data_IF_100579406621
#
_entry.id   IF_100579406621
#
_cell.length_a   1.000
_cell.length_b   1.000
_cell.length_c   1.000
_cell.angle_alpha   90.00
_cell.angle_beta   90.00
_cell.angle_gamma   90.00
#
_symmetry.space_group_name_H-M   'P 1'
#
loop_
_entity.id
_entity.type
_entity.pdbx_description
1 polymer ?
#
# COMPACT_ATOMS: atom_id res chain seq x y z
N UNK A 1 -23.08 -5.23 -0.11
CA UNK A 1 -22.48 -4.81 -0.96
C UNK A 1 -21.36 -3.62 -0.24
N UNK A 2 -20.11 -4.05 -0.96
CA UNK A 2 -18.74 -3.19 0.32
C UNK A 2 -19.19 -1.64 -0.22
N UNK A 3 -18.74 -0.77 1.03
CA UNK A 3 -18.57 0.27 1.48
C UNK A 3 -17.54 0.61 0.48
N UNK A 4 -17.72 2.36 0.04
CA UNK A 4 -17.02 3.08 -0.83
C UNK A 4 -15.97 3.72 0.14
N UNK A 5 -14.54 3.31 0.34
CA UNK A 5 -13.70 3.85 1.44
C UNK A 5 -12.82 5.05 0.57
N UNK A 6 -12.77 5.03 -0.97
CA UNK A 6 -11.85 5.77 -1.45
C UNK A 6 -12.42 6.22 -3.06
N UNK A 7 -12.00 7.38 -3.07
CA UNK A 7 -12.61 7.61 -4.92
C UNK A 7 -12.55 8.60 -5.03
N UNK A 8 -11.54 8.60 -6.28
CA UNK A 8 -10.61 9.57 -7.26
C UNK A 8 -12.02 10.15 -8.25
N UNK A 9 -11.79 11.45 -8.24
CA UNK A 9 -12.33 11.75 -9.34
C UNK A 9 -11.50 13.28 -10.41
N UNK A 10 -11.69 13.22 -11.26
CA UNK A 10 -11.00 14.17 -12.40
C UNK A 10 -9.78 14.20 -12.02
N UNK A 11 -8.73 13.23 -11.39
CA UNK A 11 -7.41 13.30 -10.82
C UNK A 11 -6.65 14.10 -12.02
N UNK A 12 -5.90 15.23 -11.87
CA UNK A 12 -5.03 15.62 -13.07
C UNK A 12 -3.60 15.59 -12.05
N UNK A 13 -2.13 15.45 -13.10
CA UNK A 13 -0.96 15.80 -12.17
C UNK A 13 -0.10 15.39 -13.65
N UNK A 14 0.90 16.56 -13.25
CA UNK A 14 2.03 16.81 -14.57
C UNK A 14 3.74 17.01 -13.66
N UNK A 15 4.33 16.64 -13.84
CA UNK A 15 5.69 17.43 -13.98
C UNK A 15 5.81 18.35 -15.16
N UNK A 16 6.06 19.57 -14.58
CA UNK A 16 6.17 20.16 -15.78
C UNK A 16 5.20 20.24 -17.14
N UNK A 17 5.70 19.81 -17.91
CA UNK A 17 5.45 19.39 -19.62
C UNK A 17 4.84 17.72 -19.79
N UNK A 18 5.09 17.17 -18.28
CA UNK A 18 5.05 15.70 -18.75
C UNK A 18 3.72 15.55 -17.61
N UNK A 19 2.69 15.21 -18.35
CA UNK A 19 1.31 14.66 -17.80
C UNK A 19 1.67 12.85 -17.06
N UNK A 20 1.33 13.00 -16.00
CA UNK A 20 1.37 11.17 -15.45
C UNK A 20 0.04 10.97 -14.83
N UNK A 21 -1.17 11.92 -14.90
CA UNK A 21 -2.40 11.83 -14.37
C UNK A 21 -2.99 12.35 -15.06
N UNK A 22 -4.03 12.11 -16.01
CA UNK A 22 -5.12 12.77 -17.24
C UNK A 22 -6.32 12.28 -16.80
N UNK A 23 -7.65 12.82 -15.98
CA UNK A 23 -8.68 12.90 -15.61
C UNK A 23 -8.62 11.14 -14.81
N UNK A 24 -8.13 10.64 -14.14
CA UNK A 24 -8.35 9.43 -13.45
C UNK A 24 -9.52 9.66 -12.88
N UNK A 25 -10.39 8.24 -12.36
CA UNK A 25 -11.06 7.91 -12.03
C UNK A 25 -11.74 6.64 -11.32
N UNK A 26 -11.79 6.65 -10.50
CA UNK A 26 -11.97 5.50 -9.53
C UNK A 26 -12.14 5.23 -8.39
N UNK A 27 -12.98 4.35 -8.19
CA UNK A 27 -13.21 3.87 -6.90
C UNK A 27 -12.62 2.32 -6.00
N UNK A 28 -12.73 2.65 -4.44
CA UNK A 28 -12.07 1.36 -3.97
C UNK A 28 -13.24 1.16 -2.64
N UNK A 29 -13.19 -0.28 -2.80
CA UNK A 29 -14.45 -0.71 -1.37
C UNK A 29 -13.71 -0.87 -0.15
N UNK A 30 -14.38 -1.80 0.98
CA UNK A 30 -13.62 -1.87 1.83
C UNK A 30 -13.56 -3.43 1.74
N UNK A 31 -11.86 -3.70 2.32
CA UNK A 31 -11.20 -4.88 2.16
C UNK A 31 -11.57 -5.64 0.54
N UNK A 32 -11.44 -4.60 -0.08
CA UNK A 32 -10.91 -4.66 -1.36
C UNK A 32 -9.50 -4.76 -2.04
N UNK A 33 -8.50 -5.75 -2.88
CA UNK A 33 -7.52 -5.79 -3.16
C UNK A 33 -7.57 -5.40 -4.56
N UNK A 34 -6.92 -3.93 -4.37
CA UNK A 34 -6.86 -3.46 -6.45
C UNK A 34 -5.53 -3.54 -6.74
N UNK A 35 -5.21 -4.05 -8.03
CA UNK A 35 -3.78 -3.86 -8.66
C UNK A 35 -3.75 -2.41 -9.84
N UNK A 36 -3.11 -1.45 -9.19
CA UNK A 36 -2.95 -0.76 -10.69
C UNK A 36 -1.79 -0.59 -11.23
N UNK A 37 -1.85 -1.26 -12.54
CA UNK A 37 -0.97 -1.68 -13.48
C UNK A 37 -0.72 -0.54 -14.25
N UNK A 38 0.16 -1.14 -15.08
CA UNK A 38 0.75 -0.47 -16.57
C UNK A 38 2.65 -0.33 -16.65
N UNK A 39 3.18 0.11 -17.49
CA UNK A 39 4.42 0.23 -18.02
C UNK A 39 5.26 1.13 -16.88
N UNK A 40 6.37 1.03 -16.54
CA UNK A 40 7.21 1.93 -15.90
C UNK A 40 6.88 2.99 -15.85
N UNK A 41 7.35 3.97 -15.90
CA UNK A 41 7.16 5.52 -16.07
C UNK A 41 5.43 6.36 -16.36
N UNK A 42 4.22 5.14 -16.36
CA UNK A 42 3.35 5.64 -16.67
C UNK A 42 2.27 6.17 -15.54
N UNK A 43 3.01 6.75 -13.77
CA UNK A 43 2.99 7.62 -13.18
C UNK A 43 1.90 6.93 -11.88
N UNK A 44 1.77 5.32 -12.03
CA UNK A 44 1.46 5.18 -10.70
C UNK A 44 1.82 5.12 -9.39
N UNK A 45 3.33 5.37 -9.22
CA UNK A 45 4.06 5.35 -7.86
C UNK A 45 3.69 7.43 -7.87
N UNK A 46 3.56 8.16 -8.47
CA UNK A 46 2.86 9.46 -8.10
C UNK A 46 1.38 9.42 -8.02
N UNK A 47 0.69 8.81 -8.62
CA UNK A 47 -0.93 8.15 -8.42
C UNK A 47 -1.07 7.75 -6.57
N UNK A 48 -0.08 7.06 -6.42
CA UNK A 48 -0.22 6.69 -5.22
C UNK A 48 0.30 7.60 -4.10
N UNK A 49 1.38 8.22 -4.08
CA UNK A 49 1.95 9.47 -3.57
C UNK A 49 1.19 10.72 -3.42
N UNK A 50 0.23 10.85 -4.03
CA UNK A 50 -1.21 11.51 -4.45
C UNK A 50 -1.95 11.32 -3.40
N UNK A 51 -2.68 9.96 -3.46
CA UNK A 51 -3.48 9.19 -2.75
C UNK A 51 -3.56 9.61 -1.43
N UNK A 52 -1.68 9.17 -1.23
CA UNK A 52 -1.36 8.77 0.45
C UNK A 52 -1.50 10.54 0.89
N UNK A 53 -1.78 11.56 -0.30
CA UNK A 53 -1.38 12.92 0.77
C UNK A 53 -0.07 13.14 0.72
N UNK A 54 0.96 12.62 0.09
CA UNK A 54 2.98 12.90 0.29
C UNK A 54 2.91 14.06 -1.32
N UNK A 55 1.80 14.15 -1.79
CA UNK A 55 1.59 14.72 -3.31
C UNK A 55 0.67 15.71 -3.54
N UNK A 56 0.87 16.64 -3.57
CA UNK A 56 -0.47 17.72 -4.24
C UNK A 56 -0.96 17.05 -5.85
N UNK A 57 -2.82 17.11 -5.79
CA UNK A 57 -2.79 16.81 -7.28
C UNK A 57 -2.64 18.49 -7.89
N UNK A 58 -3.06 18.33 -8.54
CA UNK A 58 -2.74 19.77 -9.66
C UNK A 58 -4.45 20.06 -9.92
N UNK A 59 -5.33 18.95 -9.88
CA UNK A 59 -6.97 19.39 -10.07
C UNK A 59 -7.55 17.93 -9.85
N UNK A 60 -8.88 18.18 -9.70
CA UNK A 60 -9.43 16.81 -9.36
C UNK A 60 -9.79 16.57 -7.80
N UNK A 61 -10.09 15.47 -7.46
CA UNK A 61 -10.57 15.46 -6.13
C UNK A 61 -10.60 13.60 -5.34
N UNK A 62 -9.83 13.89 -4.18
CA UNK A 62 -9.86 12.49 -3.08
C UNK A 62 -10.60 12.72 -2.05
N UNK A 63 -11.62 11.75 -2.40
CA UNK A 63 -12.38 11.56 -1.26
C UNK A 63 -12.34 10.10 -0.62
N UNK A 64 -12.31 10.26 1.24
CA UNK A 64 -12.32 9.32 1.66
C UNK A 64 -13.39 8.98 2.81
N UNK A 65 -13.89 8.12 2.63
CA UNK A 65 -15.13 7.84 3.58
C UNK A 65 -16.19 8.69 3.43
N UNK A 66 -16.51 9.08 2.13
CA UNK A 66 -17.40 10.18 1.68
C UNK A 66 -16.89 11.61 1.66
N UNK A 67 -16.08 12.09 2.62
CA UNK A 67 -15.84 12.79 2.42
C UNK A 67 -14.52 13.25 1.98
N UNK A 68 -14.60 14.32 1.05
CA UNK A 68 -13.68 15.13 0.17
C UNK A 68 -12.52 15.60 1.46
N UNK A 69 -10.93 15.42 1.28
CA UNK A 69 -9.57 15.03 1.76
C UNK A 69 -8.68 16.04 1.28
N UNK A 70 -8.27 17.03 1.62
CA UNK A 70 -6.91 17.72 0.80
C UNK A 70 -5.62 16.58 1.13
N UNK A 71 -4.58 16.72 0.73
CA UNK A 71 -3.21 16.28 1.10
C UNK A 71 -3.15 15.94 2.93
N UNK A 72 -2.98 16.91 3.59
CA UNK A 72 -3.22 16.42 4.91
C UNK A 72 -4.00 15.83 5.50
N UNK A 73 -5.20 15.49 5.33
CA UNK A 73 -6.01 14.81 5.83
C UNK A 73 -6.47 13.49 5.27
N UNK A 74 -5.31 13.85 4.36
CA UNK A 74 -4.96 11.14 3.79
C UNK A 74 -3.97 10.96 4.56
N UNK A 75 -3.40 11.81 5.59
CA UNK A 75 -2.13 11.38 6.26
C UNK A 75 -2.30 10.44 7.27
N UNK A 76 -1.52 9.17 7.14
CA UNK A 76 -2.39 8.68 8.84
C UNK A 76 -3.67 7.51 8.12
N UNK A 77 -4.61 7.94 7.06
CA UNK A 77 -5.29 7.55 6.69
C UNK A 77 -5.40 6.22 5.13
N UNK A 78 -4.10 6.98 4.85
CA UNK A 78 -3.78 5.98 3.52
C UNK A 78 -2.38 5.93 3.58
N UNK A 79 -1.70 4.60 4.12
CA UNK A 79 -0.54 4.97 4.32
C UNK A 79 0.23 4.25 3.01
N UNK A 80 1.03 4.94 2.86
CA UNK A 80 2.30 3.99 1.11
C UNK A 80 3.51 4.02 1.81
N UNK A 81 3.28 2.40 0.76
CA UNK A 81 4.67 1.77 1.48
C UNK A 81 5.27 1.59 0.08
N UNK A 82 6.22 2.47 0.03
CA UNK A 82 7.69 2.28 -1.15
C UNK A 82 8.08 1.43 -1.63
N UNK A 83 8.75 1.31 -2.77
CA UNK A 83 9.68 -0.20 -3.51
C UNK A 83 10.85 -0.21 -2.43
N UNK A 84 11.79 0.95 -2.34
CA UNK A 84 13.11 1.06 -1.42
C UNK A 84 12.39 0.96 0.12
N UNK A 85 12.49 0.18 0.52
CA UNK A 85 12.17 0.19 1.86
C UNK A 85 13.83 0.45 2.88
N UNK A 86 14.75 0.37 2.04
CA UNK A 86 15.98 0.46 3.63
C UNK A 86 16.30 1.79 4.10
N UNK A 87 15.15 3.36 3.01
CA UNK A 87 14.96 4.29 3.98
C UNK A 87 13.90 4.87 4.50
N UNK A 88 13.27 4.02 4.39
CA UNK A 88 11.97 3.69 5.75
C UNK A 88 11.98 3.01 6.98
N UNK A 89 12.73 2.16 7.01
CA UNK A 89 13.33 1.41 8.18
C UNK A 89 14.49 1.46 9.00
N UNK A 90 14.06 2.30 10.16
CA UNK A 90 15.25 3.18 11.01
C UNK A 90 15.20 2.58 12.41
N UNK A 91 14.23 1.82 13.00
CA UNK A 91 14.37 1.51 13.99
C UNK A 91 15.65 0.64 14.59
N UNK A 92 15.85 0.54 16.08
CA UNK A 92 17.08 -0.17 16.31
C UNK A 92 16.78 -1.87 16.20
N UNK A 93 15.91 -2.65 16.53
CA UNK A 93 15.13 -3.70 16.60
C UNK A 93 13.75 -3.69 15.86
N UNK A 94 13.10 -4.36 15.85
CA UNK A 94 11.68 -5.02 15.16
C UNK A 94 10.40 -4.40 15.97
N UNK A 95 10.91 -4.34 17.35
CA UNK A 95 10.20 -3.92 17.78
C UNK A 95 9.75 -2.40 18.19
N UNK A 96 11.44 -1.81 18.53
CA UNK A 96 11.53 -0.12 18.01
C UNK A 96 11.03 0.59 16.86
N UNK A 97 11.38 -0.60 15.62
CA UNK A 97 10.31 -0.02 14.82
C UNK A 97 8.88 0.54 14.37
N UNK A 98 7.79 -1.10 14.97
CA UNK A 98 6.71 -0.45 14.95
C UNK A 98 6.38 0.10 16.05
N UNK A 99 6.91 0.66 17.41
CA UNK A 99 6.65 1.79 18.61
C UNK A 99 6.85 2.50 17.93
N UNK A 100 7.62 2.98 16.98
CA UNK A 100 8.34 4.43 17.07
C UNK A 100 7.82 5.50 16.86
N UNK A 101 8.14 6.65 17.34
CA UNK A 101 7.26 7.83 17.17
C UNK A 101 6.48 8.29 18.50
N UNK A 102 6.02 6.95 19.09
CA UNK A 102 5.16 7.11 20.60
C UNK A 102 5.95 6.59 21.84
N UNK A 103 5.18 7.41 23.07
CA UNK A 103 5.85 6.32 24.33
C UNK A 103 5.58 5.06 24.16
N UNK A 104 5.83 3.70 23.90
CA UNK A 104 6.04 2.76 24.20
C UNK A 104 5.13 2.05 26.09
N UNK A 105 3.66 2.01 25.96
CA UNK A 105 2.82 1.68 26.84
C UNK A 105 3.36 0.18 26.84
N UNK A 106 2.37 -0.61 27.61
CA UNK A 106 2.84 -2.08 27.83
C UNK A 106 1.51 -2.75 26.95
N UNK A 107 0.59 -2.16 26.54
CA UNK A 107 -0.63 -2.50 25.49
C UNK A 107 0.11 -2.10 23.84
N UNK A 108 0.76 -1.12 23.31
CA UNK A 108 1.43 -0.73 22.58
C UNK A 108 2.70 -2.06 22.22
N UNK A 109 3.24 -2.02 22.91
CA UNK A 109 4.07 -2.97 23.15
C UNK A 109 3.40 -4.86 22.64
N UNK A 110 2.83 -5.00 23.32
CA UNK A 110 1.87 -6.27 23.32
C UNK A 110 1.37 -6.11 21.70
N UNK A 111 0.59 -5.10 21.41
CA UNK A 111 0.16 -5.19 19.87
C UNK A 111 0.86 -5.18 18.58
N UNK A 112 2.36 -4.84 19.29
CA UNK A 112 3.42 -4.60 18.18
C UNK A 112 3.47 -6.25 18.26
N UNK A 113 3.92 -6.62 19.31
CA UNK A 113 4.65 -8.21 19.64
C UNK A 113 3.24 -9.50 18.56
N UNK A 114 2.06 -9.51 18.82
CA UNK A 114 1.11 -9.59 18.29
C UNK A 114 1.02 -9.85 16.72
N UNK A 115 1.46 -8.38 16.24
CA UNK A 115 1.48 -8.04 14.79
C UNK A 115 3.01 -8.88 14.10
N UNK A 116 4.10 -8.58 14.95
CA UNK A 116 4.90 -9.51 14.91
C UNK A 116 5.34 -10.63 14.43
N UNK A 117 4.12 -11.73 15.40
CA UNK A 117 3.83 -12.96 14.89
C UNK A 117 2.63 -13.21 14.19
N UNK A 118 2.04 -12.41 13.99
CA UNK A 118 0.82 -12.26 12.92
C UNK A 118 1.70 -12.77 11.38
N UNK A 119 2.55 -11.88 11.14
CA UNK A 119 3.50 -11.45 10.41
C UNK A 119 4.84 -12.56 10.11
N UNK A 120 4.91 -13.60 10.92
CA UNK A 120 5.91 -14.35 11.01
C UNK A 120 7.51 -14.11 11.39
N UNK A 121 7.74 -12.60 12.00
CA UNK A 121 8.52 -12.03 12.25
C UNK A 121 9.47 -12.16 13.65
N UNK A 122 8.24 -13.07 14.32
CA UNK A 122 8.88 -13.13 15.95
C UNK A 122 10.38 -13.38 15.98
N UNK A 123 10.67 -14.38 15.31
CA UNK A 123 12.18 -15.34 15.77
C UNK A 123 13.38 -14.11 15.19
N UNK A 124 12.94 -12.66 14.58
CA UNK A 124 13.79 -11.79 14.44
C UNK A 124 13.53 -10.46 15.00
N UNK A 125 12.72 -10.75 16.10
CA UNK A 125 12.36 -9.42 17.20
C UNK A 125 13.57 -8.14 17.85
N UNK A 126 14.45 -9.07 17.54
CA UNK A 126 16.08 -8.50 17.77
C UNK A 126 16.85 -7.67 17.23
N UNK A 127 16.34 -8.61 16.33
CA UNK A 127 17.50 -7.77 14.41
C UNK A 127 16.98 -6.64 14.11
N UNK A 128 18.11 -6.28 13.82
CA UNK A 128 18.17 -4.83 13.17
C UNK A 128 17.22 -4.73 11.72
N UNK A 129 16.27 -3.81 11.42
CA UNK A 129 15.58 -4.33 9.84
C UNK A 129 16.17 -4.27 9.24
N UNK A 130 17.87 -3.66 8.79
CA UNK A 130 18.31 -3.59 7.47
C UNK A 130 19.28 -5.22 7.59
N UNK A 131 19.09 -6.11 8.58
CA UNK A 131 19.72 -7.52 7.88
C UNK A 131 18.60 -8.32 7.22
N UNK A 132 17.51 -7.68 7.37
CA UNK A 132 16.06 -8.56 7.17
C UNK A 132 16.50 -9.05 5.39
N UNK A 133 15.86 -10.28 5.21
CA UNK A 133 15.69 -10.16 3.70
C UNK A 133 14.16 -9.41 3.40
N UNK A 134 14.12 -9.78 1.83
CA UNK A 134 13.77 -8.44 1.14
C UNK A 134 12.33 -8.70 1.45
N UNK A 135 11.43 -9.90 1.45
CA UNK A 135 10.17 -10.55 2.05
C UNK A 135 10.15 -10.21 3.44
N UNK A 136 11.05 -10.12 3.99
CA UNK A 136 11.05 -9.75 5.72
C UNK A 136 10.85 -8.71 6.18
N UNK A 137 11.54 -7.04 5.25
CA UNK A 137 11.60 -6.05 5.52
C UNK A 137 10.23 -5.59 4.90
N UNK A 138 9.49 -6.24 3.73
CA UNK A 138 8.08 -5.79 3.52
C UNK A 138 6.82 -6.45 4.57
N UNK A 139 6.93 -7.35 4.65
CA UNK A 139 6.50 -7.95 6.15
C UNK A 139 6.25 -6.74 7.07
N UNK A 140 7.34 -6.95 7.39
CA UNK A 140 7.90 -5.33 8.79
C UNK A 140 6.76 -3.88 8.13
N UNK A 141 7.55 -3.70 6.71
CA UNK A 141 6.87 -2.24 6.67
C UNK A 141 4.99 -2.35 6.29
N UNK A 142 4.36 -3.84 6.17
CA UNK A 142 3.17 -3.88 6.38
C UNK A 142 2.62 -3.96 8.05
N UNK A 143 3.48 -4.40 8.90
CA UNK A 143 3.72 -3.86 10.22
C UNK A 143 3.55 -2.81 10.71
N UNK A 144 4.37 -1.97 10.31
CA UNK A 144 3.97 -0.66 10.52
C UNK A 144 3.16 0.03 10.12
N UNK A 145 2.57 0.11 9.20
CA UNK A 145 1.15 0.74 8.61
C UNK A 145 0.49 -0.25 9.31
N UNK A 146 0.20 -1.31 9.80
CA UNK A 146 -0.76 -1.60 10.97
C UNK A 146 -0.73 -1.16 12.34
N UNK A 147 0.26 -1.20 13.06
CA UNK A 147 0.59 0.11 14.21
C UNK A 147 -0.10 1.03 14.20
N UNK A 148 -0.04 1.79 13.08
CA UNK A 148 -0.96 3.23 12.43
C UNK A 148 -2.28 3.05 12.41
N UNK A 149 -3.37 1.70 12.30
CA UNK A 149 -4.25 1.40 12.00
C UNK A 149 -4.95 2.04 10.66
N UNK A 150 -3.88 2.31 10.06
CA UNK A 150 -4.78 3.10 8.41
C UNK A 150 -5.46 1.93 7.81
N UNK A 151 -6.41 2.15 7.43
CA UNK A 151 -7.51 1.69 6.84
C UNK A 151 -7.77 1.32 5.42
N UNK A 152 -6.25 2.21 5.01
CA UNK A 152 -5.85 1.93 3.46
C UNK A 152 -4.41 1.88 3.24
N UNK A 153 -3.97 1.13 2.76
CA UNK A 153 -2.64 0.36 2.50
C UNK A 153 -2.11 0.90 0.97
N UNK A 154 -1.39 1.66 0.40
CA UNK A 154 -0.57 1.44 -0.80
C UNK A 154 0.59 0.83 -0.82
N UNK A 155 0.95 -0.39 -1.65
CA UNK A 155 2.12 -0.95 -1.61
C UNK A 155 2.82 -0.67 -3.04
N UNK A 156 3.62 -0.04 -3.20
CA UNK A 156 4.37 0.01 -4.83
C UNK A 156 5.82 -0.75 -5.02
N UNK A 157 4.88 -1.46 -5.65
CA UNK A 157 6.01 -2.76 -6.62
C UNK A 157 6.20 -3.82 -5.31
N UNK A 158 5.43 -4.13 -4.25
CA UNK A 158 6.07 -4.82 -3.44
C UNK A 158 6.76 -6.46 -3.24
N UNK A 159 6.84 -6.84 -4.35
CA UNK A 159 7.02 -8.29 -4.61
C UNK A 159 8.50 -8.21 -5.93
N UNK A 160 8.69 -6.87 -5.94
CA UNK A 160 10.20 -6.29 -6.51
C UNK A 160 11.28 -7.05 -6.41
N UNK A 161 11.95 -8.15 -6.60
CA UNK A 161 13.74 -8.79 -6.49
C UNK A 161 13.40 -9.69 -4.86
N UNK A 162 11.87 -10.29 -5.41
CA UNK A 162 11.63 -11.25 -4.06
C UNK A 162 11.83 -12.71 -5.53
N UNK A 163 11.94 -13.83 -4.31
CA UNK A 163 11.87 -15.15 -5.44
C UNK A 163 10.22 -15.43 -5.06
N UNK A 164 10.18 -16.37 -5.91
CA UNK A 164 8.59 -17.27 -5.74
C UNK A 164 7.90 -17.66 -4.29
N UNK A 165 8.71 -17.99 -3.76
CA UNK A 165 8.47 -18.04 -2.21
C UNK A 165 8.33 -17.16 -1.36
N UNK A 166 8.85 -15.90 -1.51
CA UNK A 166 8.22 -14.94 -0.54
C UNK A 166 7.54 -14.38 -1.41
N UNK A 167 7.36 -14.32 -2.58
CA UNK A 167 6.33 -13.39 -3.70
C UNK A 167 4.99 -13.80 -2.96
N UNK A 168 5.09 -15.01 -3.06
CA UNK A 168 3.88 -15.54 -2.15
C UNK A 168 3.28 -15.60 -0.83
N UNK A 169 4.54 -15.71 0.03
CA UNK A 169 4.08 -15.21 1.21
C UNK A 169 3.25 -13.80 1.49
N UNK A 170 3.86 -12.65 0.79
CA UNK A 170 3.66 -11.16 0.86
C UNK A 170 1.96 -11.28 -0.06
N UNK A 171 2.29 -12.29 -1.20
CA UNK A 171 0.71 -12.00 -1.31
C UNK A 171 -0.39 -13.05 -0.32
N UNK A 172 -0.13 -13.50 0.27
CA UNK A 172 -0.88 -14.16 1.53
C UNK A 172 -1.30 -13.29 2.24
N UNK A 173 -0.14 -12.68 2.66
CA UNK A 173 -0.67 -11.55 3.89
C UNK A 173 -1.10 -10.35 3.20
N UNK A 174 -1.21 -9.99 1.99
CA UNK A 174 -1.97 -8.72 1.77
C UNK A 174 -3.68 -9.02 1.70
N UNK A 175 -3.58 -10.72 1.18
CA UNK A 175 -5.33 -11.07 1.18
C UNK A 175 -5.32 -11.08 2.79
N UNK A 176 -4.72 -11.77 3.24
CA UNK A 176 -4.92 -11.63 5.11
C UNK A 176 -5.58 -10.36 5.62
N UNK A 177 -4.79 -8.91 5.08
CA UNK A 177 -4.99 -7.53 5.74
C UNK A 177 -6.21 -7.28 4.82
N UNK A 178 -6.73 -7.75 4.09
CA UNK A 178 -7.87 -7.24 3.48
C UNK A 178 -9.00 -7.76 3.96
N UNK A 179 -9.02 -9.22 4.43
CA UNK A 179 -10.09 -9.79 5.05
C UNK A 179 -10.71 -9.63 6.83
N UNK A 180 -9.27 -8.95 6.88
CA UNK A 180 -9.25 -8.04 8.25
C UNK A 180 -10.03 -6.45 8.17
N UNK A 181 -10.48 -6.29 6.91
CA UNK A 181 -10.93 -4.91 6.45
C UNK A 181 -9.90 -3.76 5.72
N UNK A 182 -9.04 -4.38 5.54
CA UNK A 182 -8.08 -2.78 5.38
C UNK A 182 -8.00 -2.95 4.06
N UNK A 183 -8.26 -1.88 2.95
CA UNK A 183 -8.20 -1.50 1.35
C UNK A 183 -6.84 -1.80 1.01
N UNK A 184 -6.50 -2.40 -0.09
CA UNK A 184 -5.37 -2.40 -0.76
C UNK A 184 -4.94 -2.02 -2.27
N UNK A 185 -4.47 -1.13 -2.43
CA UNK A 185 -3.67 -0.97 -3.65
C UNK A 185 -2.48 -1.37 -3.80
N UNK A 186 -2.06 -2.37 -5.03
CA UNK A 186 -0.95 -2.72 -5.18
C UNK A 186 -0.57 -2.16 -6.60
N UNK A 187 0.63 -1.59 -6.43
CA UNK A 187 0.93 -0.85 -7.61
C UNK A 187 2.13 -2.01 -8.07
N UNK A 188 1.91 -2.34 -9.39
CA UNK A 188 2.68 -3.26 -9.77
C UNK A 188 2.61 -3.55 -11.50
N UNK A 189 4.36 -3.74 -12.14
CA UNK A 189 3.89 -4.17 -13.72
C UNK A 189 4.17 -5.80 -13.56
N UNK A 190 4.02 -6.45 -12.55
CA UNK A 190 4.12 -7.65 -12.58
C UNK A 190 2.93 -8.22 -12.41
N UNK A 191 2.25 -9.16 -13.72
CA UNK A 191 1.35 -9.81 -13.30
C UNK A 191 1.10 -11.39 -13.30
N UNK A 192 2.02 -11.64 -12.56
CA UNK A 192 1.87 -12.74 -11.28
C UNK A 192 1.78 -12.18 -9.95
N UNK A 193 2.30 -11.28 -9.43
CA UNK A 193 1.92 -10.44 -8.43
C UNK A 193 0.08 -10.15 -8.75
N UNK A 194 -0.40 -9.32 -9.60
CA UNK A 194 -1.56 -9.04 -9.54
C UNK A 194 -2.65 -9.97 -9.64
N UNK A 195 -2.35 -11.25 -10.01
CA UNK A 195 -3.11 -12.21 -10.01
C UNK A 195 -2.90 -13.28 -8.79
N UNK A 196 -1.77 -12.84 -7.71
CA UNK A 196 -1.60 -13.95 -6.91
C UNK A 196 -2.88 -13.01 -5.76
N UNK A 197 -2.60 -11.74 -5.84
CA UNK A 197 -3.40 -10.96 -4.64
C UNK A 197 -4.36 -10.42 -4.95
N UNK A 198 -4.91 -9.44 -5.89
CA UNK A 198 -5.69 -8.80 -6.33
C UNK A 198 -7.12 -9.47 -7.01
N UNK A 199 -8.02 -8.81 -6.30
CA UNK A 199 -9.77 -8.72 -6.85
C UNK A 199 -9.89 -8.45 -8.63
N UNK A 200 -9.15 -6.97 -8.50
CA UNK A 200 -9.43 -6.20 -9.67
C UNK A 200 -8.31 -5.44 -9.90
N UNK A 201 -8.16 -5.15 -11.17
CA UNK A 201 -6.77 -4.10 -11.72
C UNK A 201 -7.75 -3.45 -12.53
N UNK A 202 -6.91 -2.24 -12.37
CA UNK A 202 -7.24 -0.62 -12.95
C UNK A 202 -5.65 -0.58 -13.68
N UNK A 203 -5.95 -0.70 -15.60
CA UNK A 203 -4.43 -0.28 -16.30
C UNK A 203 -4.46 1.25 -16.57
N UNK A 204 -3.23 1.69 -16.15
CA UNK A 204 -2.73 3.13 -16.98
C UNK A 204 -1.61 3.09 -18.14
N UNK A 205 -2.25 3.95 -18.67
CA UNK A 205 -1.27 3.94 -20.00
C UNK A 205 -1.31 5.39 -20.31
N UNK A 206 -0.52 6.05 -20.65
CA UNK A 206 0.13 7.49 -21.18
C UNK A 206 -0.63 8.56 -19.60
N UNK A 207 -1.05 8.19 -18.50
CA UNK A 207 -1.59 9.27 -17.65
C UNK A 207 -2.98 8.88 -17.78
N UNK A 208 -3.40 7.92 -18.27
CA UNK A 208 -4.97 7.40 -18.52
C UNK A 208 -5.33 6.29 -17.91
N UNK A 209 -6.59 5.94 -17.31
CA UNK A 209 -7.26 4.66 -17.33
C UNK A 209 -7.43 4.03 -18.27
N UNK A 210 -7.04 3.06 -19.10
CA UNK A 210 -7.18 2.49 -19.98
C UNK A 210 -8.30 0.88 -19.82
N UNK A 211 -8.37 0.57 -19.17
CA UNK A 211 -8.93 -0.63 -19.07
C UNK A 211 -9.68 -0.96 -17.00
N UNK A 212 -10.53 -1.39 -16.65
CA UNK A 212 -10.55 -1.49 -14.86
C UNK A 212 -11.83 -2.67 -15.47
N UNK A 213 -10.96 -3.74 -14.85
CA UNK A 213 -11.29 -4.77 -14.63
C UNK A 213 -10.78 -6.20 -13.33
N UNK A 214 -12.30 -6.78 -13.20
CA UNK A 214 -12.07 -7.91 -12.12
C UNK A 214 -11.02 -9.34 -12.73
N UNK A 215 -10.32 -9.68 -11.61
CA UNK A 215 -9.16 -10.34 -11.79
C UNK A 215 -9.86 -11.99 -11.57
N UNK A 216 -10.29 -13.10 -12.32
CA UNK A 216 -10.50 -14.15 -11.79
C UNK A 216 -9.78 -14.95 -11.65
N UNK A 217 -9.91 -15.27 -10.06
CA UNK A 217 -8.76 -16.35 -9.32
C UNK A 217 -8.22 -15.48 -8.02
N UNK A 218 -8.96 -14.58 -7.72
CA UNK A 218 -9.07 -14.34 -6.27
C UNK A 218 -9.81 -14.39 -5.48
N UNK A 219 -9.86 -16.18 -4.92
CA UNK A 219 -10.25 -16.78 -3.65
C UNK A 219 -9.69 -17.25 -2.90
#
# INVERSE_FOLDING_TARGET
TREVVLEVKKLNHSFGETIVAKDINFQCHQGEVIALIGPNGTGKSTIGRILAGLLKEKSGEVVLFGKHCRPKGRLGKVWYIPQDLDSQLFGEDLLDELTTGAEVSPERKQAAEEILEALELMPFIKQHPSTLSGGQKQRLALGVALMHEAPIIILDEPTSGLDGTNMRNVSKMIRKLAKMGRTIIVITHDAECALACCERAIRLENGCITDDFQIRGAE
#
